data_IF_509795764735
#
_entry.id   IF_509795764735
#
_cell.length_a   1.000
_cell.length_b   1.000
_cell.length_c   1.000
_cell.angle_alpha   90.00
_cell.angle_beta   90.00
_cell.angle_gamma   90.00
#
_symmetry.space_group_name_H-M   'P 1'
#
loop_
_entity.id
_entity.type
_entity.pdbx_description
1 polymer ?
#
# COMPACT_ATOMS: atom_id res chain seq x y z
N UNK A 1 6.34 -4.65 0.74
CA UNK A 1 5.93 -3.56 -0.26
C UNK A 1 7.15 -3.98 -1.04
N UNK A 2 7.48 -3.07 -1.78
CA UNK A 2 8.71 -3.18 -3.33
C UNK A 2 8.31 -1.77 -4.52
N UNK A 3 9.50 -1.75 -4.93
CA UNK A 3 9.27 -0.21 -5.59
C UNK A 3 10.45 0.10 -6.71
N UNK A 4 10.19 1.00 -7.43
CA UNK A 4 11.11 1.75 -8.20
C UNK A 4 11.27 2.98 -7.83
N UNK A 5 12.37 4.02 -7.55
CA UNK A 5 13.09 4.56 -7.60
C UNK A 5 13.57 5.64 -8.78
N UNK A 6 13.02 6.90 -9.14
CA UNK A 6 13.52 7.50 -9.71
C UNK A 6 14.26 9.21 -9.48
N UNK A 7 15.12 9.20 -9.62
CA UNK A 7 16.17 10.24 -9.08
C UNK A 7 15.98 9.94 -7.11
N UNK A 8 15.92 9.22 -6.52
CA UNK A 8 15.88 9.04 -5.17
C UNK A 8 14.36 9.46 -5.27
N UNK A 9 13.51 9.55 -5.48
CA UNK A 9 11.76 9.66 -5.21
C UNK A 9 11.09 8.12 -5.69
N UNK A 10 10.57 7.51 -4.76
CA UNK A 10 9.84 6.27 -5.31
C UNK A 10 8.47 7.05 -6.12
N UNK A 11 8.83 6.47 -7.28
CA UNK A 11 7.87 6.39 -8.49
C UNK A 11 6.87 5.43 -8.49
N UNK A 12 7.08 4.13 -8.32
CA UNK A 12 6.03 3.11 -8.09
C UNK A 12 6.42 2.42 -7.01
N UNK A 13 5.18 1.94 -6.43
CA UNK A 13 4.60 1.39 -5.03
C UNK A 13 4.17 0.09 -5.48
N UNK A 14 4.35 -1.01 -5.54
CA UNK A 14 4.27 -2.69 -5.58
C UNK A 14 3.84 -3.06 -4.59
N UNK A 15 2.68 -3.30 -3.84
CA UNK A 15 1.73 -4.56 -3.47
C UNK A 15 1.87 -5.62 -3.34
N UNK A 16 2.26 -6.95 -3.46
CA UNK A 16 1.99 -8.21 -3.30
C UNK A 16 1.26 -8.58 -2.88
N UNK A 17 0.81 -8.17 -2.00
CA UNK A 17 -0.07 -9.08 -1.06
C UNK A 17 -1.87 -8.23 -0.80
N UNK A 18 -1.97 -7.82 -1.92
CA UNK A 18 -3.16 -7.29 -2.29
C UNK A 18 -3.99 -5.86 -1.05
N UNK A 19 -3.65 -4.85 -1.16
CA UNK A 19 -3.52 -3.84 -0.35
C UNK A 19 -5.26 -3.91 -0.02
N UNK A 20 -5.42 -3.67 -1.27
CA UNK A 20 -7.12 -3.63 -1.46
C UNK A 20 -8.04 -4.13 -0.43
N UNK A 21 -8.10 -5.52 -0.09
CA UNK A 21 -8.64 -6.59 0.22
C UNK A 21 -8.92 -5.56 1.36
N UNK A 22 -7.65 -5.81 2.20
CA UNK A 22 -7.61 -5.00 3.41
C UNK A 22 -8.47 -3.67 3.84
N UNK A 23 -8.37 -2.93 2.67
CA UNK A 23 -8.93 -1.41 2.99
C UNK A 23 -10.32 -1.73 2.33
N UNK A 24 -11.09 -2.19 2.19
CA UNK A 24 -12.35 -2.86 1.45
C UNK A 24 -12.80 -3.64 2.92
N UNK A 25 -12.34 -3.41 3.58
CA UNK A 25 -13.04 -4.53 4.84
C UNK A 25 -13.27 -5.85 4.04
N UNK A 26 -13.05 -6.19 3.85
CA UNK A 26 -13.01 -7.75 2.85
C UNK A 26 -11.99 -8.57 3.80
N UNK A 27 -12.64 -9.96 3.99
CA UNK A 27 -11.89 -10.85 4.52
C UNK A 27 -12.43 -12.33 3.52
N UNK A 28 -11.14 -12.91 2.84
CA UNK A 28 -11.77 -13.80 2.19
C UNK A 28 -10.60 -14.76 2.17
N UNK A 29 -10.26 -16.13 1.51
CA UNK A 29 -9.44 -17.20 1.92
C UNK A 29 -8.22 -16.75 1.08
N UNK A 30 -8.30 -15.90 -0.43
CA UNK A 30 -7.69 -15.02 -1.42
C UNK A 30 -6.74 -13.98 -0.97
N UNK A 31 -7.72 -12.76 0.05
CA UNK A 31 -7.06 -12.27 0.71
C UNK A 31 -6.09 -12.73 1.70
N UNK A 32 -4.77 -12.60 1.38
CA UNK A 32 -4.04 -13.02 2.28
C UNK A 32 -2.56 -12.13 2.20
N UNK A 33 -3.44 -10.81 3.38
CA UNK A 33 -2.78 -9.92 3.45
C UNK A 33 -2.08 -9.32 4.93
N UNK A 34 -2.24 -7.82 4.61
CA UNK A 34 -2.44 -7.02 5.79
C UNK A 34 -3.80 -6.78 6.63
N UNK A 35 -3.82 -6.52 7.74
CA UNK A 35 -5.12 -6.01 8.65
C UNK A 35 -5.63 -4.96 8.35
N UNK A 36 -6.83 -4.69 7.88
CA UNK A 36 -7.04 -2.88 7.45
C UNK A 36 -6.68 -2.22 8.23
N UNK A 37 -6.05 -2.13 9.59
CA UNK A 37 -5.10 -1.09 10.59
C UNK A 37 -3.78 -0.22 9.66
N UNK A 38 -2.88 -2.03 9.54
CA UNK A 38 -1.94 -1.89 8.54
C UNK A 38 -2.35 -1.41 7.39
N UNK A 39 -2.86 -1.37 6.29
CA UNK A 39 -3.12 -1.19 5.18
C UNK A 39 -3.77 0.18 5.14
N UNK A 40 -4.26 0.75 6.04
CA UNK A 40 -4.53 1.85 6.35
C UNK A 40 -3.85 3.13 6.39
N UNK A 41 -2.49 2.52 7.52
CA UNK A 41 -0.97 3.15 7.34
C UNK A 41 -0.61 3.33 6.21
N UNK A 42 -0.40 2.40 5.74
CA UNK A 42 0.38 2.03 4.22
C UNK A 42 -0.12 3.10 3.10
N UNK A 43 -1.14 2.81 3.14
CA UNK A 43 -1.67 3.78 1.99
C UNK A 43 -1.73 5.23 2.27
N UNK A 44 -2.21 5.84 3.76
CA UNK A 44 -2.27 7.30 4.33
C UNK A 44 -0.58 7.69 3.90
N UNK A 45 0.52 7.23 4.35
CA UNK A 45 1.72 7.32 4.06
C UNK A 45 2.29 7.48 2.61
N UNK A 46 1.39 6.54 1.60
CA UNK A 46 1.82 6.27 0.47
C UNK A 46 1.76 8.13 0.01
N UNK A 47 0.15 8.40 0.04
CA UNK A 47 -0.32 9.36 -0.59
C UNK A 47 0.29 10.50 0.11
N UNK A 48 0.80 10.22 1.22
CA UNK A 48 1.60 11.50 1.84
C UNK A 48 2.76 11.66 0.91
N UNK A 49 3.56 10.76 1.46
CA UNK A 49 5.03 11.16 0.60
C UNK A 49 4.82 11.48 -0.97
N UNK A 50 3.65 10.94 -1.35
CA UNK A 50 3.27 11.80 -3.12
C UNK A 50 2.80 12.59 -3.38
N UNK A 51 1.71 13.24 -2.79
CA UNK A 51 1.37 14.42 -2.71
C UNK A 51 2.31 15.89 -1.81
N UNK A 52 2.71 15.81 -0.66
CA UNK A 52 3.48 16.58 0.07
C UNK A 52 4.23 17.29 -0.65
N UNK A 53 4.47 17.85 -0.90
CA UNK A 53 5.55 19.43 -1.41
C UNK A 53 7.11 19.23 -1.64
#
# INVERSE_FOLDING_TARGET
LEGVKINGHWAIIYSKYDIGCALERHSGLDCKGYTYESALKIAANIVIYSTLP
#
